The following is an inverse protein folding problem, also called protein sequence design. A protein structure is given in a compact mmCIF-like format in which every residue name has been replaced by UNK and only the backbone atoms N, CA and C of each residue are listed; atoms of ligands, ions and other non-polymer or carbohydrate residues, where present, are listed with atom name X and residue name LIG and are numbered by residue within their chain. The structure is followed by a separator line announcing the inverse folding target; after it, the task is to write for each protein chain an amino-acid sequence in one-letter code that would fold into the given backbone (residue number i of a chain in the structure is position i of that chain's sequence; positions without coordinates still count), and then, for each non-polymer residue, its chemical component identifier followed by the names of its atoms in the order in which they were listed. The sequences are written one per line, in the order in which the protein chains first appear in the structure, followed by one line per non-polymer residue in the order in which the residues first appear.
data_IF_108428083483
#
_entry.id   IF_108428083483
#
_cell.length_a   1.000
_cell.length_b   1.000
_cell.length_c   1.000
_cell.angle_alpha   90.00
_cell.angle_beta   90.00
_cell.angle_gamma   90.00
#
_symmetry.space_group_name_H-M   'P 1'
#
loop_
_entity.id
_entity.type
_entity.pdbx_description
1 polymer ?
#
# COMPACT_ATOMS: atom_id res chain seq x y z
N UNK A 1 -39.31 -15.70 1.78
CA UNK A 1 -37.56 -15.18 1.49
C UNK A 1 -36.98 -14.89 3.02
N UNK A 2 -37.87 -15.77 4.28
CA UNK A 2 -36.93 -15.74 5.29
C UNK A 2 -36.43 -16.68 5.71
N UNK A 3 -36.15 -17.82 4.91
CA UNK A 3 -35.35 -19.07 4.88
C UNK A 3 -34.02 -18.85 5.07
N UNK A 4 -33.83 -17.77 3.60
CA UNK A 4 -32.52 -17.78 3.37
C UNK A 4 -31.53 -17.04 4.79
N UNK A 5 -32.07 -15.60 4.86
CA UNK A 5 -31.74 -15.19 6.12
C UNK A 5 -31.16 -15.78 7.10
N UNK A 6 -32.06 -16.57 8.05
CA UNK A 6 -31.75 -17.60 8.74
C UNK A 6 -30.18 -18.82 8.63
N UNK A 7 -30.34 -19.02 7.68
CA UNK A 7 -29.22 -19.61 7.21
C UNK A 7 -27.63 -18.98 7.37
N UNK A 8 -27.82 -17.34 6.64
CA UNK A 8 -26.66 -16.40 6.59
C UNK A 8 -26.65 -15.87 7.76
N UNK A 9 -27.32 -15.75 9.24
CA UNK A 9 -26.82 -15.31 10.19
C UNK A 9 -25.61 -15.86 10.67
N UNK A 10 -25.66 -16.92 11.04
CA UNK A 10 -24.52 -17.84 11.82
C UNK A 10 -23.11 -17.52 11.04
N UNK A 11 -23.58 -17.04 9.93
CA UNK A 11 -22.05 -16.62 9.02
C UNK A 11 -21.56 -15.52 9.35
N UNK A 12 -22.68 -14.62 9.24
CA UNK A 12 -22.63 -12.98 9.66
C UNK A 12 -22.10 -12.98 11.01
N UNK A 13 -22.68 -13.46 12.18
CA UNK A 13 -22.24 -13.62 13.24
C UNK A 13 -20.84 -14.05 13.69
N UNK A 14 -20.53 -14.98 13.11
CA UNK A 14 -18.85 -15.54 12.91
C UNK A 14 -18.66 -14.43 12.41
N UNK A 15 -18.52 -14.04 11.06
CA UNK A 15 -17.66 -13.19 10.26
C UNK A 15 -17.55 -11.60 11.53
N UNK A 16 -18.77 -11.29 12.21
CA UNK A 16 -18.63 -9.94 13.55
C UNK A 16 -17.46 -10.35 14.61
N UNK A 17 -17.86 -11.79 15.33
CA UNK A 17 -17.09 -12.75 15.91
C UNK A 17 -15.36 -12.64 15.35
N UNK A 18 -15.26 -13.07 14.34
CA UNK A 18 -14.05 -12.99 13.91
C UNK A 18 -13.06 -11.39 13.59
N UNK A 19 -14.10 -10.54 13.40
CA UNK A 19 -13.61 -9.15 13.17
C UNK A 19 -14.37 -8.63 14.56
N UNK A 20 -13.32 -8.67 15.41
CA UNK A 20 -12.73 -8.06 16.07
C UNK A 20 -13.77 -6.15 15.69
N UNK A 21 -14.12 -5.52 16.44
CA UNK A 21 -15.40 -4.51 15.81
C UNK A 21 -14.47 -3.74 15.31
N UNK A 22 -13.41 -3.41 14.79
CA UNK A 22 -12.36 -2.91 14.23
C UNK A 22 -12.80 -2.39 13.08
N UNK A 23 -12.93 -0.82 12.97
CA UNK A 23 -13.80 -0.19 11.73
C UNK A 23 -12.70 -0.47 11.05
N UNK A 24 -12.59 -1.65 9.96
CA UNK A 24 -11.22 -1.91 9.12
C UNK A 24 -12.07 -1.67 7.85
N UNK A 25 -11.32 -0.64 7.23
CA UNK A 25 -11.41 0.54 6.12
C UNK A 25 -10.84 -0.98 5.58
N UNK A 26 -10.73 -1.06 4.33
CA UNK A 26 -10.88 -2.33 3.04
C UNK A 26 -9.21 -2.18 2.98
N UNK A 27 -8.82 -3.28 3.56
CA UNK A 27 -7.07 -3.81 3.76
C UNK A 27 -6.60 -2.85 2.47
N UNK A 28 -5.68 -2.08 2.93
CA UNK A 28 -4.84 -1.01 2.00
C UNK A 28 -3.96 -2.18 1.11
N UNK A 29 -4.02 -2.17 -0.62
CA UNK A 29 -3.51 -3.37 -1.22
C UNK A 29 -1.79 -2.97 -1.23
N UNK A 30 -1.28 -3.13 0.02
CA UNK A 30 0.34 -2.79 0.22
C UNK A 30 0.98 -4.00 -1.06
N UNK A 31 2.15 -3.66 -1.14
CA UNK A 31 3.06 -4.08 -1.98
C UNK A 31 3.59 -5.55 -1.24
N UNK A 32 3.70 -6.72 -2.46
CA UNK A 32 4.02 -7.83 -1.85
C UNK A 32 5.73 -8.04 -1.76
N UNK A 33 6.31 -7.95 -0.57
CA UNK A 33 7.47 -7.52 -0.38
C UNK A 33 8.16 -8.87 0.30
N UNK A 34 9.56 -9.33 0.00
CA UNK A 34 10.35 -9.57 0.87
C UNK A 34 10.88 -9.53 1.88
N UNK A 35 11.40 -10.15 2.59
CA UNK A 35 11.93 -10.03 4.19
C UNK A 35 13.16 -8.78 4.14
N UNK A 36 14.06 -8.36 2.66
CA UNK A 36 14.97 -7.71 2.46
C UNK A 36 14.33 -6.65 1.73
N UNK A 37 13.05 -6.53 1.33
CA UNK A 37 12.44 -5.60 0.45
C UNK A 37 12.01 -5.76 -0.83
N UNK A 38 12.53 -6.96 -1.39
CA UNK A 38 12.68 -7.70 -3.24
C UNK A 38 11.35 -7.38 -2.95
N UNK A 39 11.32 -7.00 -4.49
CA UNK A 39 10.03 -7.20 -5.25
C UNK A 39 9.81 -8.41 -5.77
N UNK A 40 8.55 -8.60 -6.76
CA UNK A 40 8.19 -9.15 -7.89
C UNK A 40 9.44 -8.83 -9.06
N UNK A 41 9.95 -7.85 -9.17
CA UNK A 41 10.60 -7.27 -10.53
C UNK A 41 12.39 -7.69 -9.71
N UNK A 42 13.11 -8.09 -10.72
CA UNK A 42 14.45 -8.15 -10.43
C UNK A 42 15.34 -7.19 -10.04
N UNK A 43 15.65 -6.78 -9.45
CA UNK A 43 16.49 -5.39 -9.08
C UNK A 43 15.82 -4.32 -8.12
N UNK A 44 14.30 -4.53 -8.43
CA UNK A 44 14.05 -3.62 -7.48
C UNK A 44 13.38 -3.82 -6.04
N UNK A 45 13.76 -3.26 -5.22
CA UNK A 45 13.31 -3.40 -3.48
C UNK A 45 12.39 -2.13 -3.30
N UNK A 46 11.89 -2.29 -2.01
CA UNK A 46 11.43 -1.70 -1.33
C UNK A 46 11.66 -1.32 -0.17
N UNK A 47 11.94 -0.09 0.93
CA UNK A 47 12.00 0.38 2.12
C UNK A 47 11.12 1.29 2.85
N UNK A 48 11.44 1.40 3.73
CA UNK A 48 10.75 2.82 4.50
C UNK A 48 8.80 2.19 5.03
N UNK A 49 8.35 2.86 5.51
CA UNK A 49 6.85 2.41 6.34
C UNK A 49 5.76 1.73 5.37
N UNK A 50 6.37 1.70 4.32
CA UNK A 50 5.48 0.71 3.33
C UNK A 50 5.69 -0.23 3.55
N UNK A 51 6.39 -1.19 4.70
CA UNK A 51 5.97 -2.36 5.09
C UNK A 51 5.24 -2.44 6.45
N UNK A 52 4.56 -1.23 6.34
CA UNK A 52 3.31 -0.92 7.62
C UNK A 52 3.49 -0.99 8.94
N UNK A 53 4.21 -0.66 9.27
CA UNK A 53 4.88 0.07 10.55
C UNK A 53 5.53 1.48 10.71
N UNK A 54 5.18 2.81 10.44
CA UNK A 54 5.51 4.08 10.51
C UNK A 54 6.22 4.45 11.82
N UNK A 55 7.26 3.47 11.84
CA UNK A 55 8.31 3.99 12.89
C UNK A 55 10.05 4.54 12.42
N UNK A 56 10.03 5.84 12.55
CA UNK A 56 11.84 6.03 11.84
C UNK A 56 12.94 5.37 11.87
N UNK A 57 13.03 4.62 13.25
CA UNK A 57 13.94 3.53 13.07
C UNK A 57 13.76 2.39 12.23
N UNK A 58 12.92 1.97 11.49
CA UNK A 58 12.68 0.76 10.66
C UNK A 58 12.85 1.20 9.51
N UNK A 59 12.24 2.72 9.60
CA UNK A 59 12.69 3.56 7.97
C UNK A 59 14.13 3.29 7.95
N UNK A 60 14.81 3.54 8.33
CA UNK A 60 16.22 3.80 8.52
C UNK A 60 16.85 2.23 8.50
N UNK A 61 16.82 1.61 9.32
CA UNK A 61 17.07 0.09 9.24
C UNK A 61 16.77 -0.69 7.75
N UNK A 62 15.62 -0.72 7.43
CA UNK A 62 14.67 -1.03 6.08
C UNK A 62 15.52 -0.33 4.48
N UNK A 63 15.99 0.95 4.57
CA UNK A 63 16.86 1.46 4.02
C UNK A 63 18.40 1.24 3.63
N UNK A 64 18.49 1.06 5.09
CA UNK A 64 20.24 0.78 4.72
C UNK A 64 20.51 -0.81 4.27
N UNK A 65 19.68 -2.01 5.24
CA UNK A 65 19.38 -2.91 4.14
C UNK A 65 19.08 -3.37 3.18
N UNK A 66 18.15 -2.71 2.89
CA UNK A 66 17.91 -3.27 1.15
C UNK A 66 19.51 -2.63 0.21
N UNK A 67 20.19 -1.60 0.30
CA UNK A 67 21.57 -1.39 -0.15
C UNK A 67 22.12 -2.34 0.07
N UNK A 68 22.49 -2.97 1.39
CA UNK A 68 23.31 -3.73 1.94
C UNK A 68 23.18 -5.17 1.04
N UNK A 69 21.88 -5.21 1.03
CA UNK A 69 21.25 -6.69 0.44
C UNK A 69 21.68 -6.43 -1.22
N UNK A 70 21.40 -5.60 -1.91
CA UNK A 70 22.12 -5.35 -3.71
C UNK A 70 23.27 -5.38 -3.58
N UNK A 71 24.24 -4.96 -2.73
CA UNK A 71 25.63 -4.67 -2.44
C UNK A 71 26.07 -6.01 -2.28
N UNK A 72 25.18 -7.18 -1.37
CA UNK A 72 25.62 -8.46 -1.10
C UNK A 72 25.57 -9.59 -2.63
N UNK A 73 24.51 -9.39 -3.51
CA UNK A 73 24.00 -10.20 -5.06
C UNK A 73 24.81 -10.03 -5.88
N UNK A 74 25.60 -11.31 -6.06
CA UNK A 74 26.73 -11.38 -6.68
C UNK A 74 26.70 -11.16 -8.60
N UNK A 75 24.98 -10.68 -8.63
CA UNK A 75 24.62 -10.25 -10.02
C UNK A 75 24.71 -8.40 -10.41
N UNK A 76 25.00 -8.04 -8.73
CA UNK A 76 25.78 -6.26 -9.04
C UNK A 76 26.91 -6.07 -8.07
N UNK A 77 28.12 -7.18 -8.27
CA UNK A 77 29.45 -7.35 -7.88
C UNK A 77 30.55 -7.16 -9.69
N UNK A 78 29.94 -8.23 -10.63
CA UNK A 78 30.70 -8.45 -12.17
C UNK A 78 30.38 -6.90 -12.34
N UNK A 79 30.81 -6.49 -13.18
CA UNK A 79 31.10 -5.28 -14.05
C UNK A 79 29.32 -5.38 -14.66
N UNK A 80 28.58 -4.43 -14.41
CA UNK A 80 26.83 -4.74 -14.92
C UNK A 80 27.05 -4.04 -16.21
N UNK A 81 25.56 -4.24 -16.55
CA UNK A 81 25.12 -3.68 -17.82
C UNK A 81 25.33 -2.01 -17.78
N UNK A 82 25.77 -1.44 -18.81
CA UNK A 82 26.20 0.27 -19.14
C UNK A 82 24.70 0.95 -18.35
N UNK A 83 24.66 1.66 -17.45
CA UNK A 83 23.40 2.04 -17.18
C UNK A 83 24.38 3.90 -16.39
N UNK A 84 23.04 5.00 -16.53
CA UNK A 84 23.06 6.15 -15.87
C UNK A 84 23.94 6.16 -14.50
N UNK A 85 23.30 5.08 -13.55
CA UNK A 85 23.73 4.86 -12.14
C UNK A 85 23.33 3.09 -11.88
N UNK A 86 24.39 3.20 -10.82
CA UNK A 86 24.33 1.87 -10.43
C UNK A 86 23.33 1.36 -9.02
N UNK A 87 22.43 2.65 -8.76
CA UNK A 87 21.20 2.64 -7.33
C UNK A 87 20.28 4.08 -8.26
N UNK A 88 19.42 3.99 -8.18
CA UNK A 88 18.54 4.92 -7.80
C UNK A 88 17.59 4.39 -7.15
N UNK A 89 17.28 5.78 -5.98
CA UNK A 89 16.55 6.17 -4.83
C UNK A 89 15.25 6.81 -5.46
N UNK A 90 14.02 6.38 -4.96
CA UNK A 90 13.24 7.10 -5.53
C UNK A 90 12.37 7.34 -4.00
N UNK A 91 12.15 8.96 -3.48
CA UNK A 91 12.00 9.19 -2.12
C UNK A 91 13.02 9.68 -1.70
N UNK A 92 13.12 10.54 -1.25
CA UNK A 92 13.87 11.68 -0.05
C UNK A 92 13.48 11.71 1.64
N UNK A 93 12.88 10.56 1.86
CA UNK A 93 12.98 10.59 3.12
C UNK A 93 13.66 9.65 4.18
N UNK A 94 13.51 9.23 5.65
CA UNK A 94 14.35 8.83 6.26
C UNK A 94 14.93 7.50 5.43
N UNK A 95 13.99 6.73 5.54
CA UNK A 95 14.63 5.75 4.68
C UNK A 95 15.27 5.68 3.22
N UNK A 96 15.26 6.88 2.71
CA UNK A 96 15.78 7.31 1.53
C UNK A 96 17.29 8.04 1.80
N UNK A 97 17.50 8.47 2.50
CA UNK A 97 18.86 9.26 3.23
C UNK A 97 19.77 7.94 3.85
N UNK A 98 18.94 6.90 4.82
CA UNK A 98 19.61 6.01 5.28
C UNK A 98 20.51 5.21 4.01
N UNK A 99 18.89 4.35 2.66
CA UNK A 99 20.10 3.97 1.88
C UNK A 99 21.16 4.94 1.30
N UNK A 100 20.95 6.30 0.73
CA UNK A 100 21.99 7.18 0.32
C UNK A 100 22.99 7.58 0.82
N UNK A 101 22.81 7.01 2.19
CA UNK A 101 24.45 7.20 2.91
C UNK A 101 24.85 5.77 2.90
N UNK A 102 24.33 4.73 2.83
CA UNK A 102 25.08 3.64 2.82
C UNK A 102 25.64 3.06 1.37
N UNK A 103 24.71 3.80 0.04
CA UNK A 103 25.31 3.45 -1.10
C UNK A 103 26.61 4.53 -1.65
N UNK A 104 26.38 5.62 -0.66
CA UNK A 104 27.85 7.24 -0.59
C UNK A 104 28.99 5.88 -0.38
N UNK A 105 28.80 5.47 0.83
CA UNK A 105 29.91 4.65 2.01
C UNK A 105 30.54 3.51 0.94
N UNK A 106 29.43 2.63 -0.24
CA UNK A 106 29.77 1.63 -0.65
C UNK A 106 30.45 2.06 -2.08
N UNK A 107 30.31 3.85 -2.32
CA UNK A 107 30.77 3.96 -3.55
C UNK A 107 30.33 4.00 -4.90
N UNK A 108 28.83 3.61 -4.68
CA UNK A 108 28.01 4.01 -5.69
C UNK A 108 27.77 4.56 -6.50
N UNK A 109 27.73 4.75 -7.74
CA UNK A 109 26.96 6.04 -8.70
C UNK A 109 25.39 6.09 -8.29
N UNK A 110 24.84 7.04 -7.44
CA UNK A 110 24.05 7.04 -7.48
C UNK A 110 23.14 8.21 -7.45
N UNK A 111 21.29 8.16 -7.36
CA UNK A 111 20.77 9.31 -7.32
C UNK A 111 19.46 9.34 -6.36
N UNK A 112 19.23 10.50 -6.19
CA UNK A 112 17.68 10.27 -4.52
C UNK A 112 16.75 10.92 -5.58
N UNK A 113 15.88 10.45 -5.98
CA UNK A 113 14.70 11.61 -6.65
C UNK A 113 14.12 11.75 -6.01
N UNK A 114 12.94 12.93 -5.11
CA UNK A 114 12.20 13.50 -4.43
C UNK A 114 10.98 13.90 -5.19
N UNK A 115 9.63 13.67 -5.00
CA UNK A 115 8.55 14.25 -6.22
C UNK A 115 8.26 15.84 -5.16
N UNK A 116 8.55 16.44 -4.11
CA UNK A 116 8.63 17.18 -3.57
C UNK A 116 9.34 17.86 -2.93
N UNK A 117 9.99 18.17 -1.60
CA UNK A 117 11.01 18.61 -0.30
C UNK A 117 11.29 17.08 0.47
N UNK A 118 12.62 17.34 0.40
CA UNK A 118 13.22 16.39 1.44
C UNK A 118 12.64 16.17 2.38
N UNK A 119 12.38 15.32 3.08
CA UNK A 119 11.98 14.73 4.92
C UNK A 119 10.24 15.59 4.51
N UNK A 120 9.83 15.77 3.50
CA UNK A 120 8.51 15.99 3.38
C UNK A 120 7.16 15.54 4.74
N UNK A 121 7.19 14.04 4.66
CA UNK A 121 6.68 13.75 6.30
C UNK A 121 6.90 14.59 7.20
N UNK A 122 7.99 14.35 7.39
CA UNK A 122 8.62 15.53 8.75
C UNK A 122 8.34 16.72 8.66
N UNK A 123 8.24 17.65 7.64
CA UNK A 123 8.00 18.99 7.69
C UNK A 123 6.97 19.04 7.33
N UNK A 124 5.81 18.36 7.30
CA UNK A 124 4.19 18.32 7.35
C UNK A 124 3.57 18.12 8.77
N UNK A 125 4.48 17.34 9.68
CA UNK A 125 4.40 17.52 10.80
C UNK A 125 3.54 18.93 11.73
N UNK A 126 2.67 18.89 12.35
CA UNK A 126 3.05 20.19 13.92
C UNK A 126 3.47 20.75 14.07
N UNK A 127 4.07 21.97 13.98
CA UNK A 127 5.24 22.85 15.44
C UNK A 127 5.50 22.24 16.96
N UNK A 128 6.18 21.90 16.73
CA UNK A 128 6.62 21.40 18.25
C UNK A 128 5.95 19.86 18.40
N UNK A 129 6.22 19.02 17.31
CA UNK A 129 5.16 17.52 17.88
C UNK A 129 6.35 16.95 18.40
N UNK A 130 5.85 15.69 19.52
CA UNK A 130 6.69 15.23 20.02
C UNK A 130 7.33 13.85 18.75
N UNK A 131 8.65 14.20 18.99
CA UNK A 131 8.69 12.66 18.04
C UNK A 131 9.16 10.95 18.72
N UNK A 132 8.68 10.18 18.90
CA UNK A 132 8.82 8.93 19.59
C UNK A 132 9.50 8.13 19.03
N UNK A 133 11.08 8.18 19.03
CA UNK A 133 12.10 6.90 18.28
C UNK A 133 11.59 5.56 18.65
N UNK A 134 9.92 4.85 18.88
CA UNK A 134 10.29 3.85 19.30
C UNK A 134 10.95 2.87 18.03
N UNK A 135 11.38 1.75 18.07
CA UNK A 135 11.85 0.84 19.93
C UNK A 135 12.88 1.51 20.32
N UNK A 136 12.89 1.81 22.03
CA UNK A 136 13.61 2.76 21.95
C UNK A 136 15.60 2.28 22.26
N UNK A 137 15.40 0.42 22.41
CA UNK A 137 16.21 -0.62 22.51
C UNK A 137 17.04 -0.76 20.96
N UNK A 138 15.99 -0.44 19.81
CA UNK A 138 16.48 -0.50 18.64
C UNK A 138 17.56 0.35 17.82
N UNK A 139 18.79 -0.17 17.40
CA UNK A 139 19.77 0.35 16.95
C UNK A 139 19.49 0.52 15.38
N UNK A 140 18.99 0.91 14.72
CA UNK A 140 19.03 0.69 13.09
C UNK A 140 20.02 0.45 12.27
N UNK A 141 20.29 -0.27 11.83
CA UNK A 141 21.29 -0.71 10.51
C UNK A 141 21.95 0.56 10.14
N UNK A 142 23.19 1.16 9.40
CA UNK A 142 23.27 2.11 8.83
C UNK A 142 23.67 3.55 9.64
N UNK A 143 24.12 4.51 8.82
CA UNK A 143 25.03 5.73 9.85
C UNK A 143 24.08 6.41 10.32
N UNK A 144 22.83 6.48 9.68
CA UNK A 144 21.70 7.44 10.03
C UNK A 144 21.21 7.75 11.59
N UNK A 145 21.24 8.86 11.93
CA UNK A 145 21.34 9.53 13.66
C UNK A 145 19.55 9.84 13.82
N UNK A 146 19.16 9.21 15.22
CA UNK A 146 17.50 9.29 15.01
C UNK A 146 17.71 9.96 16.54
N UNK A 147 18.35 10.98 17.01
CA UNK A 147 18.10 11.60 18.54
C UNK A 147 17.36 12.09 18.83
N UNK A 148 16.93 13.55 17.94
CA UNK A 148 15.92 14.39 18.17
C UNK A 148 14.64 13.96 19.10
N UNK A 149 14.07 14.53 19.84
CA UNK A 149 12.62 14.32 20.60
C UNK A 149 11.75 15.20 19.98
N UNK A 150 11.81 16.21 19.47
CA UNK A 150 11.12 17.31 18.64
C UNK A 150 11.67 17.51 17.25
N UNK A 151 10.32 17.41 16.59
CA UNK A 151 10.33 17.85 14.66
C UNK A 151 11.01 18.63 14.38
N UNK A 152 11.29 19.77 14.61
CA UNK A 152 12.30 21.05 13.99
C UNK A 152 13.79 20.65 13.98
N UNK A 153 14.43 19.98 15.56
CA UNK A 153 15.56 19.30 15.76
C UNK A 153 15.70 18.16 14.94
N UNK A 154 14.48 17.05 14.65
CA UNK A 154 14.95 16.50 13.87
C UNK A 154 14.96 16.19 12.45
N UNK A 155 14.23 17.16 12.00
CA UNK A 155 14.57 17.92 10.48
C UNK A 155 15.75 18.40 10.37
N UNK A 156 16.22 19.37 11.54
CA UNK A 156 17.58 20.17 11.14
C UNK A 156 18.71 18.77 11.34
N UNK A 157 18.73 17.86 12.27
CA UNK A 157 19.41 16.37 12.13
C UNK A 157 19.23 15.64 10.70
N UNK A 158 18.54 15.27 10.33
CA UNK A 158 18.29 14.63 9.12
C UNK A 158 19.06 15.87 7.83
N UNK A 159 19.08 16.80 7.80
CA UNK A 159 18.94 17.82 6.80
C UNK A 159 20.89 17.83 6.80
N UNK A 160 21.01 18.18 8.39
CA UNK A 160 22.41 18.60 8.53
C UNK A 160 23.39 17.11 8.00
N UNK A 161 22.91 15.53 8.72
CA UNK A 161 23.35 14.86 8.25
C UNK A 161 23.33 14.18 6.63
N UNK A 162 22.66 14.91 5.41
CA UNK A 162 22.62 14.87 3.92
C UNK A 162 23.64 15.78 3.66
N UNK A 163 23.91 16.65 4.09
CA UNK A 163 24.73 18.12 3.81
C UNK A 163 26.24 17.50 3.75
N UNK A 164 26.62 16.94 5.21
CA UNK A 164 27.74 16.34 5.72
C UNK A 164 28.30 14.97 4.61
N UNK A 165 27.45 14.45 4.21
CA UNK A 165 27.34 13.07 3.44
C UNK A 165 27.48 13.77 2.21
N UNK A 166 26.96 15.19 1.60
CA UNK A 166 26.98 15.50 0.16
C UNK A 166 25.96 14.92 -0.50
N UNK A 167 24.57 14.51 -0.13
CA UNK A 167 23.68 13.97 -0.85
C UNK A 167 22.67 14.84 -1.07
N UNK A 168 22.57 14.53 -2.36
CA UNK A 168 21.45 15.76 -3.28
C UNK A 168 20.18 15.19 -3.57
N UNK A 169 19.15 15.73 -3.11
CA UNK A 169 17.77 15.11 -4.02
C UNK A 169 17.71 15.86 -4.90
N UNK A 170 17.06 15.43 -5.82
CA UNK A 170 16.41 15.60 -7.02
C UNK A 170 15.62 15.95 -6.89
N UNK A 171 14.43 17.11 -7.15
CA UNK A 171 13.23 17.74 -7.18
C UNK A 171 12.93 16.53 -8.66
N UNK A 172 12.25 15.55 -8.46
CA UNK A 172 11.59 15.15 -9.45
C UNK A 172 10.42 13.99 -9.07
N UNK A 173 9.10 14.01 -9.86
CA UNK A 173 8.02 13.10 -9.45
C UNK A 173 8.46 11.59 -10.69
N UNK A 174 8.88 10.57 -10.03
CA UNK A 174 8.88 9.50 -10.63
C UNK A 174 7.72 8.81 -10.39
N UNK A 175 7.39 8.15 -11.84
CA UNK A 175 5.97 7.87 -12.35
C UNK A 175 5.86 6.48 -12.68
N UNK A 176 7.00 5.29 -12.99
CA UNK A 176 6.85 4.34 -13.15
C UNK A 176 8.08 3.85 -13.46
N UNK A 177 9.12 2.91 -12.71
CA UNK A 177 9.65 1.96 -13.23
C UNK A 177 9.54 0.91 -13.99
N UNK A 178 10.39 0.55 -15.40
CA UNK A 178 9.92 -0.58 -16.50
C UNK A 178 11.72 -1.10 -16.03
N UNK A 179 11.25 -2.42 -16.56
CA UNK A 179 12.48 -3.19 -17.06
C UNK A 179 12.75 -3.10 -18.22
N UNK A 180 14.67 -2.39 -18.94
CA UNK A 180 14.50 -2.77 -19.83
C UNK A 180 16.16 -3.36 -19.79
N UNK A 181 15.87 -5.07 -20.85
CA UNK A 181 16.75 -5.75 -20.97
C UNK A 181 17.64 -5.83 -19.68
N UNK A 182 18.64 -5.80 -19.39
CA UNK A 182 19.40 -5.85 -18.18
C UNK A 182 19.59 -4.76 -16.72
N UNK A 183 18.44 -3.23 -17.30
CA UNK A 183 18.63 -2.55 -16.74
C UNK A 183 17.19 -2.04 -16.18
N UNK A 184 17.20 -0.85 -15.54
CA UNK A 184 15.71 -0.80 -15.00
C UNK A 184 15.77 1.01 -15.72
N UNK A 185 14.52 1.51 -16.12
CA UNK A 185 14.47 2.42 -16.58
C UNK A 185 13.59 3.12 -16.26
N UNK A 186 13.80 4.21 -15.12
CA UNK A 186 13.08 4.91 -14.10
C UNK A 186 12.28 6.55 -15.00
N UNK A 187 10.98 6.13 -14.84
CA UNK A 187 10.22 7.66 -15.70
C UNK A 187 9.81 8.40 -15.01
N UNK A 188 9.73 9.71 -15.29
CA UNK A 188 9.21 10.66 -14.74
C UNK A 188 7.83 11.24 -15.39
N UNK A 189 7.03 11.86 -14.46
CA UNK A 189 5.83 12.99 -14.59
C UNK A 189 6.11 13.90 -15.25
N UNK A 190 5.70 14.46 -16.02
CA UNK A 190 5.51 15.46 -16.76
C UNK A 190 6.63 15.60 -18.16
N UNK A 191 7.31 14.61 -18.42
CA UNK A 191 7.72 14.36 -19.94
C UNK A 191 9.26 14.38 -19.87
N UNK A 192 9.90 14.71 -18.51
CA UNK A 192 11.27 14.66 -18.24
C UNK A 192 11.86 12.99 -18.89
N UNK A 193 12.68 13.40 -19.25
CA UNK A 193 13.80 12.61 -19.95
C UNK A 193 13.96 10.90 -19.01
N UNK A 194 13.81 9.69 -19.09
CA UNK A 194 14.02 8.65 -18.09
C UNK A 194 15.44 8.33 -18.13
N UNK A 195 15.64 8.08 -16.77
CA UNK A 195 17.47 7.73 -16.76
C UNK A 195 17.40 6.03 -16.56
N UNK A 196 18.58 5.15 -16.35
CA UNK A 196 18.79 4.01 -15.78
C UNK A 196 19.40 4.01 -15.38
N UNK A 197 18.73 2.82 -14.75
CA UNK A 197 20.09 2.61 -13.30
C UNK A 197 20.22 0.86 -13.24
N UNK A 198 20.78 0.32 -12.80
CA UNK A 198 21.30 -1.14 -12.26
C UNK A 198 20.57 -1.74 -11.16
N UNK A 199 20.21 -1.08 -10.34
CA UNK A 199 18.51 -1.31 -8.75
C UNK A 199 18.60 0.12 -9.04
N UNK A 200 17.03 -0.07 -8.45
CA UNK A 200 16.45 0.38 -7.99
C UNK A 200 15.87 0.48 -6.69
N UNK A 201 15.56 1.27 -5.66
CA UNK A 201 15.33 1.12 -4.33
C UNK A 201 14.26 2.07 -3.88
N UNK A 202 12.80 1.88 -3.61
CA UNK A 202 11.67 2.79 -3.57
C UNK A 202 11.34 3.16 -2.11
N UNK A 203 11.49 4.19 -1.56
CA UNK A 203 11.36 4.67 -0.63
C UNK A 203 10.30 5.45 0.06
N UNK A 204 9.47 5.84 -0.98
CA UNK A 204 8.23 6.84 -1.21
C UNK A 204 7.27 6.69 0.09
N UNK A 205 7.56 6.03 0.91
CA UNK A 205 6.65 5.60 1.94
C UNK A 205 4.96 5.58 2.00
N UNK A 206 3.60 6.03 3.17
CA UNK A 206 2.19 5.44 2.69
C UNK A 206 1.73 7.23 2.78
N UNK A 207 2.70 8.21 2.67
CA UNK A 207 2.18 9.48 2.66
C UNK A 207 2.35 9.77 1.03
N UNK A 208 1.12 9.28 0.73
CA UNK A 208 0.78 10.24 -0.55
C UNK A 208 -0.11 10.97 -0.89
N UNK A 209 -0.49 11.47 -1.99
CA UNK A 209 -1.15 12.85 -2.03
C UNK A 209 -2.85 12.99 -1.10
N UNK A 210 -2.89 13.60 -0.40
CA UNK A 210 -4.39 14.43 0.13
C UNK A 210 -5.63 14.36 0.05
N UNK A 211 -6.45 12.92 0.41
CA UNK A 211 -7.78 12.94 0.19
C UNK A 211 -8.35 14.31 -0.21
N UNK A 212 -9.13 14.31 -1.31
CA UNK A 212 -9.96 15.91 -1.38
C UNK A 212 -11.03 15.31 -0.66
N UNK A 213 -12.24 16.44 -0.76
CA UNK A 213 -13.42 16.21 -0.27
C UNK A 213 -14.31 16.31 -1.89
N UNK A 214 -13.79 16.89 -2.74
CA UNK A 214 -14.33 17.08 -4.09
C UNK A 214 -15.56 17.95 -3.91
N UNK A 215 -15.89 18.93 -3.14
CA UNK A 215 -16.43 19.70 -3.24
C UNK A 215 -16.53 21.39 -3.77
N UNK A 216 -17.29 22.07 -3.82
CA UNK A 216 -17.61 23.34 -4.01
C UNK A 216 -16.42 24.63 -3.21
N UNK A 217 -15.53 24.99 -4.13
CA UNK A 217 -14.52 25.90 -2.94
C UNK A 217 -13.95 25.14 -1.93
N UNK A 218 -13.19 24.22 -2.30
CA UNK A 218 -12.22 23.46 -1.58
C UNK A 218 -10.91 24.51 -2.14
N UNK A 219 -10.72 24.60 -3.36
CA UNK A 219 -9.33 25.00 -3.76
C UNK A 219 -9.01 26.56 -2.87
N UNK A 220 -10.33 26.94 -2.56
CA UNK A 220 -10.10 28.30 -1.84
C UNK A 220 -8.29 28.47 -0.93
N UNK A 221 -7.84 29.70 -0.89
CA UNK A 221 -6.63 29.67 -0.10
C UNK A 221 -6.76 29.22 1.51
N UNK A 222 -8.00 29.53 2.23
CA UNK A 222 -8.17 29.24 3.59
C UNK A 222 -8.42 27.59 3.64
N UNK A 223 -8.30 27.04 2.33
CA UNK A 223 -8.60 25.58 2.66
C UNK A 223 -6.85 24.61 3.14
N UNK A 224 -6.80 23.85 4.01
CA UNK A 224 -5.36 23.49 4.04
C UNK A 224 -6.14 22.25 4.24
N UNK A 225 -4.57 21.27 3.87
CA UNK A 225 -4.63 19.66 4.23
C UNK A 225 -3.71 19.21 5.18
N UNK A 226 -2.94 20.48 5.70
CA UNK A 226 -2.08 20.15 6.73
C UNK A 226 -2.12 21.70 7.59
N UNK A 227 -1.79 21.27 8.76
CA UNK A 227 -1.22 22.65 10.15
C UNK A 227 0.10 22.39 10.41
N UNK A 228 0.24 23.78 10.17
CA UNK A 228 1.78 23.46 10.25
C UNK A 228 2.37 24.26 11.94
N UNK A 229 1.94 25.88 12.22
CA UNK A 229 2.00 26.27 13.11
C UNK A 229 -0.16 26.52 13.77
N UNK A 230 -0.32 26.04 14.75
CA UNK A 230 -1.87 26.53 15.39
C UNK A 230 -1.43 27.69 15.87
N UNK A 231 -0.36 28.33 15.81
CA UNK A 231 -0.56 29.80 16.84
C UNK A 231 -1.18 30.95 15.96
N UNK A 232 -0.81 30.35 14.50
CA UNK A 232 -1.45 31.64 13.34
C UNK A 232 -2.89 31.88 13.26
N UNK A 233 -2.93 30.81 14.20
CA UNK A 233 -4.87 30.79 13.77
C UNK A 233 -5.43 31.07 15.28
N UNK A 234 -4.64 32.24 15.95
CA UNK A 234 -5.27 32.52 17.41
C UNK A 234 -6.52 33.24 17.74
N UNK A 235 -7.51 32.97 17.71
CA UNK A 235 -8.38 34.26 17.76
C UNK A 235 -9.79 34.17 16.65
N UNK A 236 -9.02 33.23 15.66
CA UNK A 236 -9.80 32.82 14.01
C UNK A 236 -11.11 31.26 14.46
N UNK A 237 -12.16 31.34 13.82
CA UNK A 237 -12.71 30.57 13.50
C UNK A 237 -12.22 29.04 12.46
N UNK A 238 -12.10 28.67 13.38
CA UNK A 238 -11.75 27.05 12.15
C UNK A 238 -12.06 25.72 12.30
N UNK A 239 -12.54 25.47 11.39
CA UNK A 239 -13.28 24.11 11.23
C UNK A 239 -12.38 23.05 10.62
N UNK A 240 -11.73 22.19 11.42
CA UNK A 240 -11.08 21.00 11.48
C UNK A 240 -12.07 19.58 10.47
N UNK A 241 -11.78 19.28 9.31
CA UNK A 241 -12.80 17.89 8.68
C UNK A 241 -12.09 16.64 8.92
N UNK A 242 -12.69 15.45 9.75
CA UNK A 242 -11.85 14.20 9.62
C UNK A 242 -12.47 13.64 11.46
N UNK A 243 -11.87 12.35 11.43
CA UNK A 243 -11.94 11.39 12.63
C UNK A 243 -10.97 10.85 12.91
N UNK A 244 -9.49 10.90 12.54
CA UNK A 244 -8.59 10.16 12.54
C UNK A 244 -7.48 11.02 13.60
N UNK A 245 -6.71 10.49 14.32
CA UNK A 245 -5.61 10.77 15.16
C UNK A 245 -4.98 11.99 14.72
N UNK A 246 -4.97 12.41 12.96
CA UNK A 246 -4.35 13.93 12.60
C UNK A 246 -5.40 14.89 12.85
N UNK A 247 -6.93 14.66 12.84
CA UNK A 247 -7.92 15.11 12.69
C UNK A 247 -8.37 15.76 14.28
N UNK A 248 -8.32 14.97 15.09
CA UNK A 248 -8.08 15.43 16.88
C UNK A 248 -7.21 16.08 17.01
N UNK A 249 -6.01 15.65 16.99
CA UNK A 249 -4.51 15.89 17.52
C UNK A 249 -4.70 17.70 16.78
N UNK A 250 -4.93 17.82 15.20
CA UNK A 250 -5.26 19.10 14.17
C UNK A 250 -5.82 20.12 15.91
N UNK A 251 -7.53 19.56 16.19
CA UNK A 251 -8.30 20.11 16.50
C UNK A 251 -7.85 20.57 17.88
N UNK A 252 -7.40 19.73 18.99
CA UNK A 252 -6.54 19.89 20.19
C UNK A 252 -5.69 20.83 19.91
N UNK A 253 -4.68 21.16 18.96
CA UNK A 253 -3.33 22.00 18.88
C UNK A 253 -4.28 23.70 18.83
N UNK A 254 -5.12 23.40 17.68
CA UNK A 254 -6.04 24.34 17.62
C UNK A 254 -6.44 25.34 18.93
N UNK A 255 -7.22 24.43 19.53
CA UNK A 255 -7.90 25.45 20.48
C UNK A 255 -6.87 25.27 21.62
N UNK A 256 -5.75 24.65 21.87
CA UNK A 256 -4.88 24.94 22.78
C UNK A 256 -4.05 26.83 22.44
N UNK A 257 -3.94 26.84 21.17
CA UNK A 257 -3.61 28.04 20.37
C UNK A 257 -4.41 29.33 20.36
N UNK A 258 -5.94 29.08 21.07
CA UNK A 258 -6.69 29.65 21.39
C UNK A 258 -7.92 30.14 20.33
N UNK A 259 -7.83 29.12 18.71
CA UNK A 259 -8.61 29.25 17.83
C UNK A 259 -10.27 28.95 18.51
N UNK A 260 -10.88 29.08 17.49
CA UNK A 260 -12.66 28.85 18.00
C UNK A 260 -12.46 27.65 16.88
N UNK A 261 -12.58 26.15 17.47
CA UNK A 261 -12.36 25.05 16.82
C UNK A 261 -13.77 24.51 16.60
N UNK A 262 -14.12 24.50 15.52
CA UNK A 262 -15.52 23.15 15.41
C UNK A 262 -14.84 22.50 14.48
N UNK A 263 -15.14 21.03 14.62
CA UNK A 263 -15.22 19.53 14.22
C UNK A 263 -16.06 18.83 13.21
N UNK A 264 -15.96 18.72 12.08
CA UNK A 264 -16.98 17.88 11.04
C UNK A 264 -16.40 16.70 11.14
N UNK A 265 -17.33 15.74 11.29
CA UNK A 265 -16.90 13.84 11.10
C UNK A 265 -18.39 13.63 10.52
N UNK A 266 -17.40 12.96 9.34
CA UNK A 266 -18.72 11.93 8.85
C UNK A 266 -19.21 10.41 9.44
N UNK A 267 -18.72 10.08 10.45
CA UNK A 267 -19.60 9.34 11.23
C UNK A 267 -20.22 9.25 12.60
N UNK A 268 -21.02 8.82 13.21
CA UNK A 268 -21.70 8.72 14.11
C UNK A 268 -20.81 8.75 15.97
N UNK A 269 -19.76 8.44 15.89
CA UNK A 269 -18.65 8.29 16.78
C UNK A 269 -17.19 7.82 16.72
N UNK A 270 -16.30 8.25 17.10
CA UNK A 270 -14.94 8.03 17.54
C UNK A 270 -14.63 6.53 17.19
N UNK A 271 -13.89 5.80 16.44
CA UNK A 271 -13.94 4.72 16.75
C UNK A 271 -12.16 4.06 16.00
N UNK A 272 -11.54 5.12 15.21
CA UNK A 272 -10.12 4.83 14.62
C UNK A 272 -9.53 5.41 15.13
N UNK A 273 -9.34 6.79 15.89
CA UNK A 273 -7.91 7.25 17.14
C UNK A 273 -7.95 6.70 18.24
N UNK A 274 -6.92 7.15 18.83
CA UNK A 274 -6.63 6.71 19.92
C UNK A 274 -7.69 6.82 21.05
N UNK A 275 -7.88 6.59 21.92
CA UNK A 275 -8.45 6.30 22.94
C UNK A 275 -8.36 8.22 23.57
N UNK A 276 -7.08 8.02 24.45
CA UNK A 276 -6.64 9.54 24.56
C UNK A 276 -6.82 10.37 23.68
N UNK A 277 -7.01 10.38 22.55
CA UNK A 277 -7.17 11.90 21.62
C UNK A 277 -8.66 11.77 21.51
N UNK A 278 -9.31 10.99 21.64
CA UNK A 278 -10.91 10.87 21.66
C UNK A 278 -11.36 11.67 22.78
N UNK A 279 -10.63 11.44 23.95
CA UNK A 279 -11.16 12.27 25.56
C UNK A 279 -10.41 13.27 25.24
N UNK A 280 -9.54 13.63 25.03
CA UNK A 280 -8.75 15.10 25.03
C UNK A 280 -9.70 15.74 24.14
N UNK A 281 -10.23 15.60 22.84
CA UNK A 281 -10.96 16.26 21.77
C UNK A 281 -12.43 16.45 22.70
N UNK A 282 -12.90 15.39 22.96
CA UNK A 282 -14.28 15.33 23.78
C UNK A 282 -14.29 16.52 24.68
N UNK A 283 -13.77 16.34 25.44
CA UNK A 283 -12.96 17.80 26.58
C UNK A 283 -13.19 18.58 26.68
N UNK A 284 -12.11 19.24 25.80
CA UNK A 284 -12.43 20.66 24.72
C UNK A 284 -12.62 21.30 24.36
N UNK A 285 -13.70 20.56 22.73
CA UNK A 285 -14.73 20.74 21.65
C UNK A 285 -15.79 20.73 22.37
N UNK A 286 -16.48 19.48 23.08
CA UNK A 286 -17.23 19.00 23.49
C UNK A 286 -18.80 19.08 22.47
N UNK A 287 -19.72 20.50 22.51
CA UNK A 287 -20.76 20.64 21.44
C UNK A 287 -19.94 21.18 20.22
N UNK A 288 -18.87 21.74 20.15
CA UNK A 288 -18.63 22.08 18.72
C UNK A 288 -17.78 20.56 17.83
N UNK A 289 -18.00 19.15 18.17
CA UNK A 289 -17.92 17.82 17.21
C UNK A 289 -19.26 17.68 16.66
N UNK A 290 -19.06 18.28 15.46
CA UNK A 290 -20.26 17.82 14.29
C UNK A 290 -20.20 16.16 13.70
N UNK A 291 -20.78 15.34 14.51
CA UNK A 291 -20.59 13.63 14.22
C UNK A 291 -22.15 14.18 12.94
N UNK A 292 -21.91 12.88 12.12
CA UNK A 292 -22.99 12.56 10.56
C UNK A 292 -23.11 13.93 10.00
N UNK A 293 -22.18 14.73 9.76
CA UNK A 293 -21.92 15.71 8.90
C UNK A 293 -20.73 15.08 7.90
N UNK A 294 -20.77 16.07 6.66
CA UNK A 294 -19.98 16.28 5.30
C UNK A 294 -20.42 17.67 5.00
N UNK A 295 -19.13 17.94 4.41
CA UNK A 295 -18.75 18.91 3.97
C UNK A 295 -20.33 19.30 2.64
N UNK A 296 -20.44 20.31 2.29
CA UNK A 296 -21.37 20.38 1.24
C UNK A 296 -21.02 21.33 0.01
N UNK A 297 -20.14 22.55 0.06
CA UNK A 297 -19.59 23.74 -0.25
C UNK A 297 -18.85 25.00 1.17
N UNK A 298 -17.45 25.15 0.09
CA UNK A 298 -16.82 25.99 0.96
C UNK A 298 -17.50 27.43 0.42
N UNK A 299 -16.78 28.17 0.92
CA UNK A 299 -17.22 29.86 0.71
C UNK A 299 -16.18 30.88 1.47
N UNK A 300 -15.97 31.87 0.96
CA UNK A 300 -15.03 32.61 1.52
C UNK A 300 -14.49 33.09 3.18
N UNK A 301 -15.99 33.10 3.81
CA UNK A 301 -16.18 33.45 4.97
C UNK A 301 -17.08 32.25 5.55
N UNK A 302 -17.65 31.46 5.12
CA UNK A 302 -18.28 30.25 5.87
C UNK A 302 -18.29 28.79 4.69
N UNK A 303 -18.62 27.76 5.45
CA UNK A 303 -19.17 26.44 5.09
C UNK A 303 -20.62 25.87 5.73
N UNK A 304 -20.67 25.40 4.14
CA UNK A 304 -22.00 24.64 4.66
C UNK A 304 -21.73 22.62 5.05
N UNK A 305 -22.22 22.46 6.30
CA UNK A 305 -22.32 21.19 6.23
C UNK A 305 -24.17 20.24 5.75
N UNK A 306 -23.65 19.08 5.56
CA UNK A 306 -24.54 18.58 5.48
C UNK A 306 -24.75 16.85 6.18
N UNK A 307 -26.10 17.36 7.24
CA UNK A 307 -26.27 16.16 8.32
C UNK A 307 -26.74 14.44 7.56
N UNK A 308 -26.92 13.93 7.97
CA UNK A 308 -27.05 12.39 7.53
C UNK A 308 -28.80 12.19 7.38
N UNK A 309 -29.59 13.53 7.78
CA UNK A 309 -30.78 13.58 7.61
C UNK A 309 -31.59 14.51 6.35
N UNK A 310 -30.07 15.17 5.61
CA UNK A 310 -30.06 16.12 4.74
C UNK A 310 -30.35 17.39 5.09
N UNK A 311 -30.22 18.35 5.99
CA UNK A 311 -30.48 19.28 6.34
C UNK A 311 -29.15 19.97 6.74
N UNK A 312 -29.11 21.52 5.98
CA UNK A 312 -27.81 22.10 5.59
C UNK A 312 -27.46 22.74 6.84
N UNK A 313 -26.25 22.97 7.23
CA UNK A 313 -25.93 23.86 8.45
C UNK A 313 -24.81 24.69 8.06
N UNK A 314 -24.97 26.14 8.25
CA UNK A 314 -23.89 27.21 7.97
C UNK A 314 -23.08 27.28 9.16
N UNK A 315 -21.82 27.25 9.42
CA UNK A 315 -21.07 27.95 10.16
C UNK A 315 -19.98 28.78 9.23
N UNK A 316 -19.86 30.17 9.88
CA UNK A 316 -18.81 31.05 9.88
C UNK A 316 -17.25 30.25 10.41
N UNK A 317 -16.20 30.64 9.35
CA UNK A 317 -15.28 30.01 9.56
C UNK A 317 -13.89 30.96 8.62
N UNK A 318 -12.99 31.02 9.28
CA UNK A 318 -11.79 31.99 8.92
C UNK A 318 -10.52 30.76 8.17
N UNK A 319 -10.65 29.64 8.38
CA UNK A 319 -10.42 28.82 8.35
C UNK A 319 -10.56 27.48 7.85
N UNK A 320 -10.18 26.63 7.12
CA UNK A 320 -10.47 24.55 6.92
C UNK A 320 -9.08 24.06 7.05
N UNK A 321 -9.09 22.96 8.07
CA UNK A 321 -8.42 21.87 7.83
C UNK A 321 -9.09 20.49 7.83
N UNK A 322 -8.53 20.07 6.24
CA UNK A 322 -9.26 18.76 5.57
C UNK A 322 -8.17 17.44 6.32
N UNK A 323 -8.60 17.08 7.34
CA UNK A 323 -7.52 16.21 7.49
C UNK A 323 -7.91 14.81 7.68
N UNK A 324 -9.18 14.04 6.71
CA UNK A 324 -9.47 12.99 6.14
C UNK A 324 -8.37 12.02 5.49
N UNK A 325 -7.09 11.73 5.96
CA UNK A 325 -6.03 11.54 5.10
C UNK A 325 -5.46 11.70 4.04
N UNK A 326 -4.61 10.38 4.00
CA UNK A 326 -3.88 10.31 2.53
C UNK A 326 -3.81 9.21 1.78
N UNK A 327 -3.98 9.18 0.82
CA UNK A 327 -4.00 7.81 -0.50
C UNK A 327 -2.78 7.24 -0.39
N UNK A 328 -2.83 6.10 0.11
CA UNK A 328 -1.61 5.60 -0.37
C UNK A 328 -1.44 5.04 -2.20
N UNK A 329 0.42 5.72 -2.48
CA UNK A 329 0.99 5.31 -3.35
C UNK A 329 0.66 4.23 -4.27
N UNK A 330 -0.48 3.58 -4.41
CA UNK A 330 -1.31 2.17 -4.77
C UNK A 330 -0.71 1.87 -6.52
N UNK A 331 -1.17 3.19 -7.45
CA UNK A 331 -0.85 3.91 -8.49
C UNK A 331 0.61 3.48 -9.28
N UNK A 332 1.21 3.86 -8.09
CA UNK A 332 2.66 3.80 -8.79
C UNK A 332 3.26 2.36 -8.32
N UNK A 333 2.84 1.32 -7.48
CA UNK A 333 3.66 0.18 -7.89
C UNK A 333 2.37 -0.51 -8.88
N UNK A 334 1.09 -0.63 -9.38
CA UNK A 334 0.49 -1.04 -10.16
C UNK A 334 1.42 -0.88 -11.80
N UNK A 335 1.40 0.79 -11.27
CA UNK A 335 2.21 1.29 -12.82
C UNK A 335 3.59 0.81 -12.98
N UNK A 336 3.96 0.62 -12.50
CA UNK A 336 5.27 -0.26 -12.35
C UNK A 336 5.50 -2.15 -12.50
N UNK A 337 4.08 -2.43 -12.42
CA UNK A 337 4.02 -4.28 -11.94
C UNK A 337 4.54 -4.60 -11.19
N UNK A 338 4.84 -3.94 -9.68
CA UNK A 338 4.16 -4.69 -8.45
C UNK A 338 3.75 -5.07 -8.01
N UNK A 339 3.53 -6.90 -7.82
CA UNK A 339 2.35 -7.57 -7.25
C UNK A 339 2.07 -6.79 -5.77
N UNK A 340 0.40 -6.65 -6.00
CA UNK A 340 0.00 -6.34 -4.37
C UNK A 340 -0.62 -7.01 -3.43
N UNK A 341 -0.59 -7.77 -2.21
CA UNK A 341 -1.30 -8.07 -1.64
C UNK A 341 -3.02 -7.95 -1.73
N UNK A 342 -3.43 -9.18 -2.59
CA UNK A 342 -4.98 -8.91 -2.21
C UNK A 342 -5.25 -8.62 -3.48
N UNK A 343 -4.72 -7.94 -4.34
CA UNK A 343 -4.63 -7.74 -5.90
C UNK A 343 -5.15 -8.57 -6.80
N UNK A 344 -6.02 -9.11 -7.70
CA UNK A 344 -6.35 -10.01 -8.67
C UNK A 344 -6.03 -9.48 -10.01
N UNK A 345 -5.02 -9.00 -10.92
CA UNK A 345 -4.85 -8.31 -12.17
C UNK A 345 -5.82 -8.92 -12.79
N UNK A 346 -5.99 -8.46 -13.94
CA UNK A 346 -7.09 -9.13 -15.03
C UNK A 346 -6.79 -10.07 -15.34
N UNK A 347 -5.41 -10.35 -15.70
CA UNK A 347 -4.26 -11.44 -16.12
C UNK A 347 -4.87 -12.97 -15.35
N UNK A 348 -5.14 -12.34 -14.14
CA UNK A 348 -5.15 -13.37 -13.17
C UNK A 348 -6.57 -13.77 -12.43
N UNK A 349 -7.23 -12.82 -13.18
CA UNK A 349 -8.85 -13.51 -13.09
C UNK A 349 -9.19 -13.98 -14.61
N UNK A 350 -8.54 -13.13 -15.54
CA UNK A 350 -8.66 -14.51 -17.03
C UNK A 350 -8.68 -15.75 -16.77
N UNK A 351 -7.43 -16.11 -16.34
CA UNK A 351 -6.78 -17.03 -16.41
C UNK A 351 -7.40 -17.87 -14.56
N UNK A 352 -8.02 -17.49 -14.01
CA UNK A 352 -9.09 -18.02 -12.92
C UNK A 352 -10.21 -18.38 -13.68
N UNK A 353 -11.05 -17.30 -14.56
CA UNK A 353 -12.43 -17.70 -14.92
C UNK A 353 -11.88 -19.08 -16.21
N UNK A 354 -10.43 -19.10 -16.86
CA UNK A 354 -10.59 -20.13 -17.56
C UNK A 354 -10.28 -21.51 -17.13
N UNK A 355 -9.38 -21.07 -15.99
CA UNK A 355 -9.35 -22.62 -15.12
C UNK A 355 -10.70 -23.20 -14.66
N UNK A 356 -11.64 -22.24 -14.16
CA UNK A 356 -12.84 -22.55 -13.61
C UNK A 356 -13.63 -23.52 -14.92
N UNK A 357 -13.86 -22.26 -16.18
CA UNK A 357 -14.58 -22.68 -17.37
C UNK A 357 -13.78 -24.12 -17.77
N UNK A 358 -12.28 -24.70 -17.74
CA UNK A 358 -11.96 -25.79 -18.02
C UNK A 358 -12.16 -26.92 -17.04
N UNK A 359 -12.36 -26.86 -15.61
CA UNK A 359 -12.86 -27.39 -14.95
C UNK A 359 -14.09 -28.00 -15.04
N UNK A 360 -14.87 -26.61 -15.52
CA UNK A 360 -16.50 -26.95 -15.64
C UNK A 360 -16.91 -27.76 -17.13
N UNK A 361 -15.86 -27.48 -18.14
CA UNK A 361 -15.59 -28.44 -18.92
C UNK A 361 -15.36 -29.89 -19.13
N UNK A 362 -14.63 -30.38 -18.27
CA UNK A 362 -14.06 -31.49 -17.79
C UNK A 362 -14.73 -32.24 -16.98
N UNK A 363 -15.81 -31.26 -16.21
CA UNK A 363 -17.19 -31.81 -15.23
C UNK A 363 -18.31 -32.26 -16.44
N UNK A 364 -18.60 -31.22 -17.21
CA UNK A 364 -19.77 -31.59 -17.95
C UNK A 364 -19.41 -32.94 -18.97
N UNK A 365 -18.08 -32.57 -19.29
CA UNK A 365 -17.79 -34.27 -20.06
C UNK A 365 -17.70 -35.01 -19.20
N UNK A 366 -17.25 -35.32 -18.33
CA UNK A 366 -17.70 -36.75 -17.54
C UNK A 366 -18.66 -37.09 -16.57
N UNK A 367 -19.70 -35.63 -16.88
CA UNK A 367 -21.15 -36.11 -16.36
C UNK A 367 -22.32 -36.94 -17.95
N UNK A 368 -22.42 -38.03 -17.77
CA UNK A 368 -23.14 -39.04 -18.36
C UNK A 368 -24.02 -37.99 -19.12
N UNK A 369 -24.61 -38.29 -20.31
CA UNK A 369 -25.90 -36.59 -21.03
C UNK A 369 -25.40 -35.48 -21.18
N UNK A 370 -24.33 -35.45 -21.74
CA UNK A 370 -23.81 -34.06 -22.20
C UNK A 370 -23.73 -33.51 -23.40
N UNK A 371 -23.90 -32.55 -24.42
CA UNK A 371 -23.77 -32.63 -25.81
C UNK A 371 -22.46 -32.45 -25.82
N UNK A 372 -21.73 -31.96 -24.96
CA UNK A 372 -20.66 -31.53 -25.07
C UNK A 372 -19.07 -32.90 -25.15
N UNK A 373 -19.99 -33.90 -24.89
CA UNK A 373 -19.22 -35.71 -24.66
C UNK A 373 -19.69 -35.79 -26.12
N UNK A 374 -20.87 -35.58 -26.17
CA UNK A 374 -21.02 -36.31 -27.96
C UNK A 374 -20.29 -35.63 -29.25
N UNK A 375 -20.11 -34.13 -28.93
CA UNK A 375 -19.00 -32.93 -30.03
C UNK A 375 -17.81 -33.63 -29.93
N UNK A 376 -17.13 -34.12 -28.91
CA UNK A 376 -15.96 -34.42 -28.72
C UNK A 376 -15.91 -36.07 -29.76
N UNK A 377 -16.58 -36.75 -29.61
CA UNK A 377 -16.55 -38.00 -29.58
C UNK A 377 -16.61 -38.13 -31.78
N UNK A 378 -17.67 -37.65 -32.03
CA UNK A 378 -17.63 -36.69 -32.87
C UNK A 378 -16.76 -35.87 -33.40
N UNK A 379 -16.11 -34.91 -33.13
CA UNK A 379 -14.93 -34.01 -33.53
C UNK A 379 -13.48 -34.38 -33.78
N UNK A 380 -12.98 -35.04 -32.66
CA UNK A 380 -11.84 -35.39 -32.05
C UNK A 380 -10.78 -36.86 -31.62
N UNK A 381 -11.60 -37.46 -32.50
CA UNK A 381 -11.69 -39.41 -32.10
C UNK A 381 -10.35 -39.85 -31.27
N UNK A 382 -11.11 -39.44 -30.04
CA UNK A 382 -10.23 -40.03 -28.86
C UNK A 382 -10.83 -41.18 -28.34
N UNK A 383 -9.94 -42.05 -28.09
CA UNK A 383 -10.21 -43.69 -27.96
C UNK A 383 -10.67 -43.28 -26.05
N UNK A 384 -12.12 -43.37 -25.67
CA UNK A 384 -12.55 -43.61 -24.78
C UNK A 384 -13.38 -44.42 -24.92
N UNK A 385 -13.61 -45.79 -24.99
CA UNK A 385 -14.02 -47.45 -24.91
C UNK A 385 -15.35 -46.60 -24.05
N UNK A 386 -16.35 -46.74 -24.77
CA UNK A 386 -18.00 -46.43 -23.68
C UNK A 386 -17.71 -47.40 -22.49
N UNK A 387 -18.02 -47.13 -21.00
CA UNK A 387 -18.79 -47.73 -20.30
C UNK A 387 -20.09 -47.37 -20.65
N UNK A 388 -20.62 -48.12 -21.33
CA UNK A 388 -21.83 -47.78 -21.98
C UNK A 388 -22.44 -49.72 -21.79
N UNK A 389 -22.71 -49.85 -20.20
CA UNK A 389 -23.55 -51.33 -19.60
C UNK A 389 -23.65 -52.12 -20.55
N UNK A 390 -22.78 -53.20 -20.19
CA UNK A 390 -23.52 -55.08 -20.07
C UNK A 390 -23.15 -55.66 -18.84
N UNK A 391 -24.47 -56.35 -18.96
CA UNK A 391 -24.75 -56.50 -17.48
C UNK A 391 -23.68 -57.70 -17.01
N UNK A 392 -24.17 -58.43 -15.63
CA UNK A 392 -22.60 -59.28 -15.33
C UNK A 392 -22.49 -60.66 -15.80
N UNK A 393 -21.50 -60.64 -16.66
CA UNK A 393 -20.49 -61.71 -17.14
C UNK A 393 -20.30 -61.04 -18.08
N UNK A 394 -18.73 -61.10 -18.21
CA UNK A 394 -17.78 -61.67 -19.48
C UNK A 394 -16.38 -60.88 -19.19
N UNK A 395 -15.33 -61.85 -19.01
CA UNK A 395 -14.00 -62.18 -18.66
C UNK A 395 -13.79 -61.00 -19.89
N UNK A 396 -12.55 -60.09 -19.17
CA UNK A 396 -11.73 -59.29 -20.39
C UNK A 396 -10.33 -60.14 -20.35
N UNK A 397 -10.12 -60.57 -21.39
CA UNK A 397 -8.78 -60.98 -22.28
C UNK A 397 -8.45 -60.13 -22.42
N UNK A 398 -7.04 -59.42 -22.01
CA UNK A 398 -6.16 -58.99 -22.84
C UNK A 398 -4.93 -59.60 -23.93
N UNK A 399 -5.71 -59.26 -25.21
CA UNK A 399 -5.24 -59.50 -26.43
C UNK A 399 -3.76 -58.13 -26.58
N UNK A 400 -2.65 -58.40 -26.10
CA UNK A 400 -1.38 -57.95 -25.91
C UNK A 400 -1.03 -57.66 -27.60
N UNK A 401 -1.16 -56.04 -28.09
CA UNK A 401 -0.65 -55.32 -29.30
C UNK A 401 0.82 -55.69 -29.12
N UNK A 402 1.48 -56.74 -30.19
CA UNK A 402 2.67 -57.06 -30.02
C UNK A 402 3.55 -56.10 -31.11
N UNK A 403 4.80 -55.16 -29.97
CA UNK A 403 5.55 -54.16 -30.90
C UNK A 403 6.17 -53.68 -29.97
N UNK A 404 7.11 -54.41 -29.27
CA UNK A 404 8.52 -54.37 -29.34
C UNK A 404 9.38 -55.40 -28.75
N UNK A 405 10.33 -56.50 -29.42
CA UNK A 405 10.91 -56.68 -28.70
C UNK A 405 12.47 -56.16 -27.64
N UNK A 406 12.82 -56.12 -26.65
CA UNK A 406 13.86 -56.66 -26.05
C UNK A 406 13.89 -56.53 -24.66
N UNK A 407 14.95 -56.73 -23.72
CA UNK A 407 14.91 -56.93 -22.71
C UNK A 407 14.03 -57.26 -21.18
N UNK A 408 14.09 -58.64 -20.74
CA UNK A 408 14.46 -59.31 -19.41
C UNK A 408 14.39 -58.25 -18.70
N UNK A 409 13.83 -58.01 -17.21
CA UNK A 409 13.22 -58.69 -16.75
C UNK A 409 13.59 -58.29 -15.45
N UNK A 410 12.16 -57.87 -14.72
CA UNK A 410 12.43 -58.25 -13.01
C UNK A 410 10.62 -57.79 -12.50
N UNK A 411 10.14 -58.71 -12.59
CA UNK A 411 8.79 -59.06 -11.75
C UNK A 411 9.12 -59.50 -10.16
N UNK A 412 8.69 -58.66 -9.67
CA UNK A 412 8.67 -58.85 -7.99
C UNK A 412 7.59 -57.96 -7.42
N UNK A 413 6.45 -59.03 -6.99
CA UNK A 413 5.36 -58.41 -6.18
C UNK A 413 5.35 -58.50 -4.60
N UNK A 414 5.33 -57.26 -4.01
CA UNK A 414 4.38 -57.33 -2.72
C UNK A 414 3.34 -56.61 -2.62
N UNK A 415 2.81 -56.88 -2.35
CA UNK A 415 1.39 -56.69 -1.86
C UNK A 415 1.79 -57.06 -0.12
N UNK A 416 1.44 -55.27 0.45
CA UNK A 416 1.04 -55.51 2.24
C UNK A 416 0.20 -53.87 2.11
N UNK A 417 -0.77 -54.10 3.26
CA UNK A 417 -2.01 -54.86 3.68
C UNK A 417 -3.37 -54.13 2.90
#
# INVERSE_FOLDING_TARGET
MNAIAHCIEPLVNYAGWLHLQWPASKPEALPETGPDGSTSIPGVRIAGDLLGVPLLKFAADSGARAVQAFIAENAFKSPGPEADFDLVIVGGGVAGLSAALEANKAGLKFRVYEAGEPFATIVNFTKGKPIFTYPRAMQPQGEVKLTAEVKEDLLAQLQHQARESAIDFEIARVDKVTRQGKTLQVGFAGGRKPVSARRVLICIGRSGDHYKLNVPGEALDKVHNRLFDPADYAGKKVLVVGGGDSALEAAVSLHQARAEVSLSYRGQSFHRPKPENIAKAEALLDDRIWYATQVDRIEPDKVWLKHGNGEPTELANDAVFVMIGREAPVDFFVRTGINLRGHWSPGKIAGFVLTLLAVLLVYRWKTENSEIADWFLDTAGFPITSIRQSGPTACLSFACCSGWRSLRGFTMNVCTP
#
